data_IF_159834075513
#
_entry.id   IF_159834075513
#
_cell.length_a   1.000
_cell.length_b   1.000
_cell.length_c   1.000
_cell.angle_alpha   90.00
_cell.angle_beta   90.00
_cell.angle_gamma   90.00
#
_symmetry.space_group_name_H-M   'P 1'
#
loop_
_entity.id
_entity.type
_entity.pdbx_description
1 polymer ?
#
# COMPACT_ATOMS: atom_id res chain seq x y z
N UNK A 1 4.16 22.62 23.58
CA UNK A 1 5.42 22.44 24.42
C UNK A 1 5.31 21.96 25.77
N UNK A 2 5.23 20.52 25.97
CA UNK A 2 5.16 19.12 25.48
C UNK A 2 5.55 18.35 26.48
N UNK A 3 4.63 17.41 26.75
CA UNK A 3 5.02 16.37 28.20
C UNK A 3 6.00 15.55 28.38
N UNK A 4 7.27 15.44 27.38
CA UNK A 4 8.34 14.79 27.26
C UNK A 4 9.43 15.93 27.93
N UNK A 5 9.14 17.16 28.03
CA UNK A 5 10.14 18.77 28.73
C UNK A 5 9.86 18.50 30.04
N UNK A 6 8.73 18.04 30.34
CA UNK A 6 8.12 18.42 31.92
C UNK A 6 8.89 17.03 32.14
N UNK A 7 8.70 15.61 31.89
CA UNK A 7 8.96 14.73 32.11
C UNK A 7 10.35 14.34 32.39
N UNK A 8 11.18 14.66 31.41
CA UNK A 8 12.60 14.95 31.67
C UNK A 8 13.19 15.77 32.73
N UNK A 9 12.39 16.77 33.12
CA UNK A 9 13.13 17.84 33.86
C UNK A 9 12.41 17.16 35.51
N UNK A 10 11.02 16.50 35.54
CA UNK A 10 10.60 15.99 36.61
C UNK A 10 11.77 15.06 37.25
N UNK A 11 12.22 14.15 36.32
CA UNK A 11 13.12 13.20 36.64
C UNK A 11 14.57 13.55 37.39
N UNK A 12 14.84 14.43 36.43
CA UNK A 12 16.16 14.75 36.92
C UNK A 12 15.97 15.96 38.04
N UNK A 13 15.22 16.42 38.84
CA UNK A 13 14.36 17.12 40.09
C UNK A 13 14.58 15.76 41.17
N UNK A 14 13.69 14.77 40.91
CA UNK A 14 13.69 13.90 42.18
C UNK A 14 15.21 13.58 41.95
N UNK A 15 15.75 13.15 41.12
CA UNK A 15 17.33 12.93 41.75
C UNK A 15 17.96 13.34 41.83
N UNK A 16 18.24 14.66 41.95
CA UNK A 16 18.91 15.47 42.54
C UNK A 16 18.22 15.83 43.81
N UNK A 17 17.17 16.18 43.96
CA UNK A 17 16.36 16.04 45.62
C UNK A 17 17.27 14.65 46.89
N UNK A 18 16.91 13.63 45.74
CA UNK A 18 17.59 12.39 46.74
C UNK A 18 18.86 12.12 46.89
N UNK A 19 19.81 12.48 46.06
CA UNK A 19 21.16 12.96 46.58
C UNK A 19 21.35 13.78 47.56
N UNK A 20 21.05 14.60 48.21
CA UNK A 20 20.82 15.13 49.25
C UNK A 20 21.04 14.37 51.32
N UNK A 21 19.93 13.58 50.19
CA UNK A 21 19.19 12.62 51.46
C UNK A 21 19.66 11.22 52.05
N UNK A 22 21.05 11.07 51.23
CA UNK A 22 21.89 9.93 51.64
C UNK A 22 21.97 8.98 50.40
N UNK A 23 22.89 7.81 50.26
CA UNK A 23 22.59 6.70 49.33
C UNK A 23 21.83 5.72 49.24
N UNK A 24 20.85 5.68 50.36
CA UNK A 24 19.65 3.99 50.40
C UNK A 24 18.38 4.73 49.58
N UNK A 25 18.46 6.34 49.89
CA UNK A 25 17.37 6.94 49.42
C UNK A 25 17.36 7.62 47.93
N UNK A 26 18.86 7.74 47.27
CA UNK A 26 19.13 7.82 45.75
C UNK A 26 19.21 6.50 45.29
N UNK A 27 19.40 5.48 45.55
CA UNK A 27 18.97 3.71 45.14
C UNK A 27 17.97 3.71 44.88
N UNK A 28 16.60 4.12 45.47
CA UNK A 28 15.33 3.72 45.71
C UNK A 28 15.10 4.43 44.49
N UNK A 29 15.18 5.64 44.29
CA UNK A 29 14.79 6.53 43.53
C UNK A 29 15.41 6.55 41.99
N UNK A 30 16.59 6.14 42.01
CA UNK A 30 17.10 6.16 40.55
C UNK A 30 16.63 4.73 40.19
N UNK A 31 16.27 3.80 40.89
CA UNK A 31 15.60 2.38 40.65
C UNK A 31 14.17 2.84 39.87
N UNK A 32 12.98 3.68 40.61
CA UNK A 32 12.00 4.06 40.30
C UNK A 32 12.07 5.13 39.33
N UNK A 33 12.91 5.85 38.92
CA UNK A 33 13.28 6.36 37.76
C UNK A 33 13.57 5.93 36.53
N UNK A 34 14.44 4.44 37.02
CA UNK A 34 14.75 3.62 35.57
C UNK A 34 13.49 3.17 34.97
N UNK A 35 12.75 2.47 36.30
CA UNK A 35 11.77 1.53 36.08
C UNK A 35 10.10 2.69 35.12
N UNK A 36 10.50 4.09 35.41
CA UNK A 36 9.58 4.61 35.18
C UNK A 36 9.64 4.63 33.84
N UNK A 37 11.13 5.41 33.50
CA UNK A 37 11.90 5.56 31.55
C UNK A 37 11.42 3.91 31.08
N UNK A 38 11.44 3.01 31.59
CA UNK A 38 11.32 1.61 31.08
C UNK A 38 10.14 1.48 30.67
N UNK A 39 9.22 1.66 31.40
CA UNK A 39 7.89 1.45 31.17
C UNK A 39 6.32 2.79 30.02
N UNK A 40 7.67 3.92 30.45
CA UNK A 40 7.26 4.90 29.52
C UNK A 40 7.79 4.63 27.87
N UNK A 41 8.60 4.15 27.78
CA UNK A 41 9.10 3.40 27.02
C UNK A 41 9.16 2.39 26.44
N UNK A 42 8.62 1.61 26.91
CA UNK A 42 7.93 0.21 26.17
C UNK A 42 6.07 1.01 25.71
N UNK A 43 5.73 1.62 26.50
CA UNK A 43 4.40 2.43 26.27
C UNK A 43 4.41 2.74 24.61
N UNK A 44 5.44 3.99 24.58
CA UNK A 44 5.21 4.28 23.32
C UNK A 44 5.70 3.58 22.01
N UNK A 45 6.96 2.63 21.97
CA UNK A 45 7.02 1.48 21.32
C UNK A 45 5.63 1.03 20.80
N UNK A 46 5.07 0.40 21.97
CA UNK A 46 3.55 -0.47 21.74
C UNK A 46 2.56 0.28 20.80
N UNK A 47 2.57 1.51 21.28
CA UNK A 47 1.62 2.89 20.85
C UNK A 47 1.98 2.71 18.97
N UNK A 48 3.90 3.27 18.99
CA UNK A 48 4.10 3.49 17.56
C UNK A 48 3.65 1.64 16.66
N UNK A 49 3.53 0.46 17.04
CA UNK A 49 3.58 -0.57 16.55
C UNK A 49 1.97 -0.68 15.81
N UNK A 50 0.81 0.33 16.96
CA UNK A 50 -0.27 0.36 16.72
C UNK A 50 -1.10 1.05 15.95
N UNK A 51 0.12 2.08 15.82
CA UNK A 51 -0.02 3.49 15.02
C UNK A 51 0.28 3.26 13.04
N UNK A 52 1.34 2.68 13.24
CA UNK A 52 1.87 2.53 11.83
C UNK A 52 0.99 1.21 11.48
N UNK A 53 -0.04 -0.05 11.90
CA UNK A 53 -0.79 -0.40 11.66
C UNK A 53 -1.82 -0.13 11.07
N UNK A 54 -2.42 0.59 11.82
CA UNK A 54 -3.91 2.05 11.84
C UNK A 54 -3.18 2.51 10.01
N UNK A 55 -1.82 3.40 10.11
CA UNK A 55 -1.36 4.13 8.68
C UNK A 55 -1.52 2.79 7.64
N UNK A 56 -0.66 1.45 7.69
CA UNK A 56 -0.91 0.84 6.85
C UNK A 56 -2.15 0.33 6.55
N UNK A 57 -3.20 0.41 7.41
CA UNK A 57 -4.59 0.26 7.07
C UNK A 57 -5.07 1.27 6.15
N UNK A 58 -5.11 2.18 6.70
CA UNK A 58 -5.38 3.41 5.40
C UNK A 58 -5.39 3.53 4.40
N UNK A 59 -3.40 3.32 3.95
CA UNK A 59 -2.72 3.24 2.60
C UNK A 59 -3.36 1.57 2.02
N UNK A 60 -3.96 0.78 2.45
CA UNK A 60 -4.22 -0.33 2.09
C UNK A 60 -5.51 -0.63 1.91
N UNK A 61 -6.35 0.55 2.68
CA UNK A 61 -7.71 0.65 2.27
C UNK A 61 -7.93 1.52 0.73
N UNK A 62 -7.37 2.58 0.69
CA UNK A 62 -7.00 3.09 -0.51
C UNK A 62 -6.74 2.19 -1.83
N UNK A 63 -5.26 1.50 -1.65
CA UNK A 63 -4.89 0.61 -2.73
C UNK A 63 -6.26 -0.33 -3.12
N UNK A 64 -6.89 -1.06 -1.97
CA UNK A 64 -8.16 -1.51 -2.29
C UNK A 64 -9.37 -1.22 -2.72
N UNK A 65 -9.74 -0.19 -2.77
CA UNK A 65 -10.09 0.58 -3.28
C UNK A 65 -9.61 1.29 -4.61
N UNK A 66 -8.56 1.42 -5.09
CA UNK A 66 -8.04 1.38 -6.31
C UNK A 66 -8.28 0.45 -6.97
N UNK A 67 -7.95 -0.87 -6.30
CA UNK A 67 -8.32 -2.29 -7.10
C UNK A 67 -9.69 -2.55 -7.36
N UNK A 68 -10.53 -1.60 -6.70
CA UNK A 68 -11.67 -2.25 -7.06
C UNK A 68 -12.17 -1.02 -8.25
N UNK A 69 -11.84 -0.57 -8.04
CA UNK A 69 -12.02 1.05 -9.03
C UNK A 69 -11.75 0.43 -10.38
N UNK A 70 -10.28 0.18 -10.78
CA UNK A 70 -9.60 -0.61 -11.93
C UNK A 70 -10.98 -1.46 -12.48
N UNK A 71 -10.98 -2.87 -11.63
CA UNK A 71 -11.96 -3.68 -12.00
C UNK A 71 -13.51 -3.13 -12.99
N UNK A 72 -13.77 -1.99 -11.99
CA UNK A 72 -14.73 -1.40 -12.22
C UNK A 72 -14.22 -0.81 -13.88
N UNK A 73 -13.66 -0.07 -13.81
CA UNK A 73 -13.20 0.85 -15.07
C UNK A 73 -12.31 0.89 -16.04
N UNK A 74 -11.56 -0.47 -16.07
CA UNK A 74 -10.23 -0.89 -17.26
C UNK A 74 -11.03 -0.77 -18.49
N UNK A 75 -12.09 -0.86 -18.79
CA UNK A 75 -12.90 -0.75 -20.20
C UNK A 75 -13.05 0.69 -20.48
N UNK A 76 -13.09 2.00 -19.64
CA UNK A 76 -13.39 3.03 -20.03
C UNK A 76 -11.88 3.51 -19.95
N UNK A 77 -10.85 3.25 -19.38
CA UNK A 77 -9.87 3.93 -18.85
C UNK A 77 -8.46 3.04 -18.52
N UNK A 78 -7.34 3.32 -19.11
CA UNK A 78 -6.42 2.80 -18.33
C UNK A 78 -5.17 3.72 -17.92
N UNK A 79 -5.58 5.31 -17.71
CA UNK A 79 -4.74 5.91 -17.34
C UNK A 79 -4.53 5.95 -15.61
N UNK A 80 -3.55 6.28 -15.31
CA UNK A 80 -3.26 7.04 -13.82
C UNK A 80 -3.88 7.95 -13.23
N UNK A 81 -3.74 8.37 -14.37
CA UNK A 81 -4.69 9.94 -13.32
C UNK A 81 -5.88 9.97 -13.40
N UNK A 82 -6.55 9.13 -14.40
CA UNK A 82 -8.25 8.45 -14.17
C UNK A 82 -8.42 8.37 -12.58
N UNK A 83 -7.72 7.12 -12.64
CA UNK A 83 -7.78 6.41 -10.71
C UNK A 83 -7.49 7.82 -9.52
N UNK A 84 -6.11 7.99 -10.13
CA UNK A 84 -5.72 9.12 -8.95
C UNK A 84 -6.77 10.25 -8.66
N UNK A 85 -7.24 10.87 -9.38
CA UNK A 85 -8.23 11.79 -9.54
C UNK A 85 -9.74 11.46 -8.88
N UNK A 86 -10.23 10.28 -8.93
CA UNK A 86 -11.64 9.61 -8.71
C UNK A 86 -10.94 9.45 -7.22
N UNK A 87 -9.62 8.83 -6.37
CA UNK A 87 -9.22 8.75 -5.01
C UNK A 87 -8.74 10.13 -4.39
N UNK A 88 -8.74 11.28 -5.03
CA UNK A 88 -8.45 12.40 -4.78
C UNK A 88 -7.29 11.99 -4.43
N UNK A 89 -6.25 11.76 -5.12
CA UNK A 89 -4.53 11.54 -5.33
C UNK A 89 -3.99 12.44 -6.29
N UNK A 90 -2.66 12.78 -5.96
CA UNK A 90 -1.47 12.61 -7.04
C UNK A 90 -1.02 11.22 -8.11
N UNK A 91 -1.09 10.89 -9.45
CA UNK A 91 -0.86 10.12 -9.95
C UNK A 91 0.78 9.16 -9.17
N UNK A 92 1.62 10.13 -8.87
CA UNK A 92 2.75 9.93 -8.47
C UNK A 92 2.38 9.23 -6.95
N UNK A 93 1.65 10.04 -5.65
CA UNK A 93 1.19 9.33 -4.64
C UNK A 93 0.41 7.93 -4.70
N UNK A 94 -0.74 8.00 -5.82
CA UNK A 94 -1.23 6.38 -6.19
C UNK A 94 -0.30 5.20 -6.32
N UNK A 95 1.04 5.67 -7.59
CA UNK A 95 1.82 4.97 -8.38
C UNK A 95 2.77 3.86 -6.83
N UNK A 96 3.03 5.52 -6.07
CA UNK A 96 3.90 5.11 -5.07
C UNK A 96 3.00 3.85 -4.11
N UNK A 97 1.73 4.05 -3.73
CA UNK A 97 1.02 3.33 -2.87
C UNK A 97 1.10 1.97 -3.67
N UNK A 98 0.84 2.04 -4.64
CA UNK A 98 0.32 0.39 -5.59
C UNK A 98 1.65 -0.63 -5.60
N UNK A 99 2.66 0.44 -5.65
CA UNK A 99 4.41 -0.29 -5.55
C UNK A 99 4.21 -1.08 -3.83
N UNK A 100 3.95 -0.45 -3.33
CA UNK A 100 4.06 -1.01 -1.56
C UNK A 100 3.29 -1.76 -1.24
N UNK A 101 2.28 -1.68 -2.06
CA UNK A 101 1.53 -2.56 -1.73
C UNK A 101 1.59 -4.39 -2.46
N UNK A 102 1.86 -4.21 -3.95
CA UNK A 102 2.01 -4.76 -5.01
C UNK A 102 3.37 -5.12 -5.70
N UNK A 103 4.31 -4.62 -5.10
CA UNK A 103 5.24 -4.54 -5.89
C UNK A 103 5.25 -4.24 -7.36
N UNK A 104 4.46 -3.53 -7.98
CA UNK A 104 4.05 -2.86 -8.86
C UNK A 104 3.63 -1.56 -8.98
N UNK A 105 4.14 -0.70 -10.20
CA UNK A 105 4.06 0.50 -10.61
C UNK A 105 2.24 0.73 -10.82
N UNK A 106 1.21 2.09 -10.48
CA UNK A 106 0.08 1.81 -10.52
C UNK A 106 -0.17 1.66 -12.08
N UNK A 107 0.23 1.71 -13.38
CA UNK A 107 -0.12 1.77 -14.76
C UNK A 107 0.40 0.52 -14.74
N UNK A 108 1.51 -0.65 -14.50
CA UNK A 108 1.64 -1.70 -14.30
C UNK A 108 0.37 -2.59 -14.13
N UNK A 109 0.46 -2.41 -12.81
CA UNK A 109 -1.02 -2.91 -12.03
C UNK A 109 -2.73 -3.12 -12.92
N UNK A 110 -2.75 -1.66 -13.81
CA UNK A 110 -3.93 -1.54 -14.28
C UNK A 110 -3.55 -2.36 -15.88
N UNK A 111 -2.70 -2.63 -16.35
CA UNK A 111 -2.11 -2.84 -17.81
C UNK A 111 -1.77 -4.91 -17.11
N UNK A 112 -1.90 -5.17 -16.09
CA UNK A 112 -1.92 -6.74 -15.69
C UNK A 112 -3.75 -7.14 -15.51
N UNK A 113 -4.10 -6.40 -15.14
CA UNK A 113 -5.97 -6.56 -15.11
C UNK A 113 -6.07 -6.42 -16.53
N UNK A 114 -5.76 -5.53 -17.38
CA UNK A 114 -6.69 -5.47 -18.36
C UNK A 114 -5.79 -6.66 -19.49
N UNK A 115 -4.98 -7.49 -19.36
CA UNK A 115 -4.40 -8.59 -19.96
C UNK A 115 -5.41 -9.50 -19.18
N UNK A 116 -5.35 -9.80 -18.09
CA UNK A 116 -5.36 -10.68 -17.15
C UNK A 116 -7.14 -10.91 -17.53
N UNK A 117 -8.00 -10.02 -17.70
CA UNK A 117 -9.37 -10.31 -18.28
C UNK A 117 -9.62 -10.40 -19.60
N UNK A 118 -8.37 -9.98 -20.63
CA UNK A 118 -8.36 -10.41 -21.78
C UNK A 118 -8.52 -11.44 -22.04
N UNK A 119 -7.55 -12.23 -21.46
CA UNK A 119 -6.82 -13.33 -21.29
C UNK A 119 -8.46 -14.06 -20.43
N UNK A 120 -8.61 -13.99 -20.15
CA UNK A 120 -10.07 -14.55 -19.68
C UNK A 120 -11.24 -14.57 -20.58
N UNK A 121 -11.51 -14.00 -21.28
CA UNK A 121 -12.49 -13.80 -22.52
C UNK A 121 -11.69 -14.71 -23.72
N UNK A 122 -10.53 -14.49 -23.61
CA UNK A 122 -10.18 -15.26 -25.24
C UNK A 122 -10.47 -16.97 -24.55
N UNK A 123 -10.45 -17.23 -23.38
CA UNK A 123 -9.93 -18.58 -23.12
C UNK A 123 -11.74 -18.70 -22.86
N UNK A 124 -12.55 -18.14 -22.05
CA UNK A 124 -13.26 -18.44 -21.65
C UNK A 124 -15.10 -17.95 -22.43
N UNK A 125 -14.62 -17.20 -24.02
CA UNK A 125 -15.67 -16.81 -24.48
C UNK A 125 -15.71 -17.49 -25.85
N UNK A 126 -16.73 -17.36 -26.86
CA UNK A 126 -16.84 -17.59 -28.17
C UNK A 126 -16.56 -16.26 -29.04
N UNK A 127 -16.21 -15.38 -28.18
CA UNK A 127 -16.20 -14.13 -29.42
C UNK A 127 -14.67 -14.03 -30.31
N UNK A 128 -14.69 -13.48 -31.10
CA UNK A 128 -13.36 -13.05 -32.11
C UNK A 128 -12.33 -12.57 -31.52
N UNK A 129 -10.88 -12.73 -31.85
CA UNK A 129 -10.29 -11.37 -31.46
C UNK A 129 -10.27 -9.90 -31.28
N UNK A 130 -11.50 -9.73 -32.57
CA UNK A 130 -11.61 -8.59 -33.09
C UNK A 130 -12.52 -7.78 -31.83
N UNK A 131 -13.65 -8.55 -31.61
CA UNK A 131 -14.79 -8.25 -30.77
C UNK A 131 -13.89 -8.33 -28.94
N UNK A 132 -13.51 -8.64 -28.73
CA UNK A 132 -12.24 -9.01 -27.38
C UNK A 132 -11.82 -7.82 -27.47
N UNK A 133 -11.14 -7.33 -28.34
CA UNK A 133 -10.07 -5.96 -28.31
C UNK A 133 -11.05 -5.09 -28.00
N UNK A 134 -12.23 -4.94 -28.86
CA UNK A 134 -13.31 -3.83 -28.75
C UNK A 134 -14.13 -3.52 -26.74
N UNK A 135 -14.87 -4.91 -26.88
CA UNK A 135 -15.00 -5.20 -25.56
C UNK A 135 -14.33 -4.42 -23.95
N UNK A 136 -12.63 -5.17 -24.28
CA UNK A 136 -11.32 -4.78 -24.00
C UNK A 136 -11.39 -3.13 -23.40
N UNK A 137 -12.00 -2.33 -24.47
CA UNK A 137 -11.97 -0.98 -24.27
C UNK A 137 -10.84 -0.44 -25.42
N UNK A 138 -10.03 -1.31 -26.13
CA UNK A 138 -9.59 -1.02 -27.47
C UNK A 138 -10.16 -0.84 -28.85
N UNK A 139 -9.54 0.87 -29.40
CA UNK A 139 -10.26 0.93 -30.50
C UNK A 139 -9.73 0.47 -31.69
N UNK A 140 -8.99 -0.21 -31.61
CA UNK A 140 -7.48 -1.16 -32.61
C UNK A 140 -7.18 -2.38 -32.35
N UNK A 141 -8.07 -3.34 -33.13
CA UNK A 141 -6.93 -4.80 -32.62
C UNK A 141 -5.86 -5.26 -32.48
N UNK A 142 -5.41 -4.25 -34.18
CA UNK A 142 -3.89 -4.31 -33.73
C UNK A 142 -2.85 -3.67 -32.61
N UNK A 143 -3.54 -2.65 -31.83
CA UNK A 143 -2.50 -2.64 -31.21
C UNK A 143 -3.04 -3.42 -29.62
N UNK A 144 -4.26 -3.77 -29.86
CA UNK A 144 -4.97 -5.19 -28.49
C UNK A 144 -3.22 -6.16 -28.66
N UNK A 145 -3.77 -6.78 -29.95
CA UNK A 145 -2.32 -7.56 -30.51
C UNK A 145 -1.06 -7.69 -29.78
N UNK A 146 -0.52 -6.15 -30.39
CA UNK A 146 0.85 -6.15 -29.63
C UNK A 146 0.93 -5.89 -28.10
N UNK A 147 -0.09 -5.27 -27.29
CA UNK A 147 -0.01 -5.17 -26.12
C UNK A 147 -0.22 -6.18 -25.48
N UNK A 148 -1.46 -7.34 -25.46
CA UNK A 148 -1.10 -8.60 -25.34
C UNK A 148 -0.08 -9.43 -25.40
N UNK A 149 1.19 -8.94 -26.65
CA UNK A 149 2.38 -10.23 -27.10
C UNK A 149 3.09 -9.41 -26.08
N UNK A 150 3.40 -8.27 -25.84
CA UNK A 150 4.25 -7.67 -25.21
C UNK A 150 4.48 -7.79 -23.74
N UNK A 151 3.07 -8.34 -23.27
CA UNK A 151 2.46 -8.55 -21.77
C UNK A 151 2.86 -10.09 -21.61
N UNK A 152 2.69 -10.75 -22.54
CA UNK A 152 2.50 -12.09 -21.98
C UNK A 152 3.56 -12.93 -23.02
N UNK A 153 4.13 -12.40 -23.82
CA UNK A 153 4.80 -13.04 -24.80
C UNK A 153 4.61 -13.36 -26.07
N UNK A 154 2.85 -14.23 -26.18
CA UNK A 154 2.44 -14.88 -26.37
C UNK A 154 1.47 -13.65 -27.25
N UNK A 155 1.00 -13.97 -29.18
CA UNK A 155 -0.32 -13.65 -29.57
C UNK A 155 -1.40 -14.15 -29.26
N UNK A 156 -2.39 -13.12 -29.10
CA UNK A 156 -3.95 -13.71 -28.50
C UNK A 156 -4.58 -15.09 -28.87
N UNK A 157 -4.41 -15.19 -30.27
CA UNK A 157 -5.14 -16.35 -30.49
C UNK A 157 -4.53 -17.62 -30.06
N UNK A 158 -2.80 -17.80 -29.70
CA UNK A 158 -2.37 -18.84 -28.85
C UNK A 158 -2.87 -18.83 -27.20
N UNK A 159 -3.65 -18.01 -27.29
CA UNK A 159 -4.16 -18.16 -25.41
C UNK A 159 -5.60 -19.20 -25.04
N UNK A 160 -6.24 -19.51 -26.54
CA UNK A 160 -7.51 -19.86 -26.75
C UNK A 160 -7.35 -21.69 -26.17
N UNK A 161 -6.37 -22.20 -26.35
CA UNK A 161 -6.72 -23.46 -26.22
C UNK A 161 -5.39 -23.94 -25.10
N UNK A 162 -4.87 -23.09 -24.26
CA UNK A 162 -4.25 -23.42 -22.95
C UNK A 162 -5.36 -23.83 -21.98
N UNK A 163 -4.74 -24.78 -21.25
CA UNK A 163 -5.58 -25.03 -20.12
C UNK A 163 -4.70 -24.37 -18.94
N UNK A 164 -5.68 -23.92 -18.18
CA UNK A 164 -5.10 -23.24 -16.94
C UNK A 164 -4.12 -24.56 -16.25
N UNK A 165 -2.61 -24.55 -15.71
CA UNK A 165 -2.12 -25.21 -15.33
C UNK A 165 -1.75 -24.65 -13.78
#
# INVERSE_FOLDING_TARGET
>A
MGNQAYFDTAIIERIKMARVQGPEILDLVAHHCVESILLEGHYRLSLQGILSKLCSSSEQIVFNSFNILVYKYYRESTSVSFYANKLKLTSRRLSELCAANSGKSAKAFISGIVVREAIRLIRHSNLSISQISFEIGFSNVANFRSFIKKHTGKQPHLHRNERDN
#
